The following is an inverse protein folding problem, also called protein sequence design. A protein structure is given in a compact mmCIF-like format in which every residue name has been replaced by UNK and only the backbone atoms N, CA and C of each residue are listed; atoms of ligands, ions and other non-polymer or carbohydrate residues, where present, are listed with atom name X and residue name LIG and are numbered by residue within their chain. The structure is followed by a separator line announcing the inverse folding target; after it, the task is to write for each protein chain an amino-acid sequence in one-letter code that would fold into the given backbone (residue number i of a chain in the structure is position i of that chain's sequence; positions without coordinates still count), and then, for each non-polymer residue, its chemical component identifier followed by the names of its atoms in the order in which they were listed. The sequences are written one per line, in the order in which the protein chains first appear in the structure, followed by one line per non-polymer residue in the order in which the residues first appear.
data_IF_047022262482
#
_entry.id   IF_047022262482
#
_cell.length_a   1.000
_cell.length_b   1.000
_cell.length_c   1.000
_cell.angle_alpha   90.00
_cell.angle_beta   90.00
_cell.angle_gamma   90.00
#
_symmetry.space_group_name_H-M   'P 1'
#
loop_
_entity.id
_entity.type
_entity.pdbx_description
1 polymer ?
#
# COMPACT_ATOMS: atom_id res chain seq x y z
N UNK A 1 70.04 18.06 -37.36
CA UNK A 1 69.23 17.23 -37.14
C UNK A 1 68.38 18.15 -35.70
N UNK A 2 67.08 18.80 -35.62
CA UNK A 2 66.33 18.76 -34.77
C UNK A 2 66.40 18.31 -33.75
N UNK A 3 66.41 18.38 -32.21
CA UNK A 3 65.28 20.30 -31.86
C UNK A 3 66.03 19.86 -30.15
N UNK A 4 65.74 21.00 -29.19
CA UNK A 4 65.60 21.07 -27.83
C UNK A 4 64.20 21.98 -27.44
N UNK A 5 63.81 21.23 -25.94
CA UNK A 5 62.27 21.23 -25.31
C UNK A 5 62.11 22.58 -25.01
N UNK A 6 60.74 22.87 -25.05
CA UNK A 6 59.98 23.24 -23.83
C UNK A 6 58.67 24.13 -24.47
N UNK A 7 57.80 23.42 -25.16
CA UNK A 7 56.44 24.49 -24.98
C UNK A 7 55.83 24.54 -23.70
N UNK A 8 55.20 25.48 -23.96
CA UNK A 8 54.12 25.63 -22.54
C UNK A 8 53.08 25.05 -22.92
N UNK A 9 52.64 24.13 -21.56
CA UNK A 9 51.53 23.79 -21.83
C UNK A 9 49.98 24.70 -21.86
N UNK A 10 49.31 24.61 -22.70
CA UNK A 10 48.10 25.10 -23.13
C UNK A 10 46.86 23.69 -22.41
N UNK A 11 46.32 23.68 -21.73
CA UNK A 11 45.19 22.94 -21.13
C UNK A 11 44.09 22.79 -22.84
N UNK A 12 44.44 21.74 -23.32
CA UNK A 12 43.42 21.27 -24.17
C UNK A 12 42.30 21.71 -23.95
N UNK A 13 41.10 22.17 -24.51
CA UNK A 13 39.92 22.09 -24.63
C UNK A 13 39.17 20.71 -24.60
N UNK A 14 39.07 19.42 -23.87
CA UNK A 14 38.18 18.68 -23.94
C UNK A 14 36.86 18.62 -24.92
N UNK A 15 36.86 17.98 -25.97
CA UNK A 15 35.77 18.07 -26.39
C UNK A 15 34.10 17.07 -25.58
N UNK A 16 35.35 16.19 -25.00
CA UNK A 16 33.96 15.18 -24.38
C UNK A 16 33.54 15.73 -22.98
N UNK A 17 33.29 17.08 -22.64
CA UNK A 17 32.82 17.89 -21.77
C UNK A 17 31.34 18.07 -22.13
N UNK A 18 30.50 16.47 -22.63
CA UNK A 18 29.42 16.32 -22.27
C UNK A 18 28.92 16.09 -20.64
N UNK A 19 28.28 17.73 -20.22
CA UNK A 19 27.98 17.51 -19.37
C UNK A 19 26.91 16.25 -18.42
N UNK A 20 27.25 15.59 -17.58
CA UNK A 20 26.30 14.86 -17.47
C UNK A 20 24.72 15.10 -17.14
N UNK A 21 24.63 15.43 -18.11
CA UNK A 21 23.07 15.47 -17.93
C UNK A 21 22.39 14.54 -17.08
N UNK A 22 21.79 15.00 -15.84
CA UNK A 22 21.25 14.64 -14.63
C UNK A 22 19.84 13.55 -15.72
N UNK A 23 19.39 12.44 -15.94
CA UNK A 23 18.54 11.84 -16.72
C UNK A 23 17.32 12.54 -16.24
N UNK A 24 16.46 13.26 -16.91
CA UNK A 24 15.35 13.55 -16.41
C UNK A 24 14.64 12.16 -15.67
N UNK A 25 14.04 12.57 -14.90
CA UNK A 25 12.95 11.33 -14.64
C UNK A 25 12.13 11.23 -15.64
N UNK A 26 12.83 10.28 -15.83
CA UNK A 26 11.41 9.51 -17.16
C UNK A 26 10.50 9.22 -16.06
N UNK A 27 9.19 9.96 -16.29
CA UNK A 27 8.11 9.62 -15.65
C UNK A 27 7.93 8.41 -15.85
N UNK A 28 8.19 7.48 -14.65
CA UNK A 28 6.72 6.06 -15.21
C UNK A 28 5.08 6.49 -15.51
N UNK A 29 4.66 5.75 -16.62
CA UNK A 29 3.65 6.13 -16.63
C UNK A 29 2.79 5.50 -15.61
N UNK A 30 1.80 6.68 -14.91
CA UNK A 30 1.13 5.96 -13.48
C UNK A 30 -0.55 5.32 -14.04
N UNK A 31 -0.62 4.82 -13.40
CA UNK A 31 -1.66 3.72 -13.30
C UNK A 31 -3.43 4.18 -12.42
N UNK A 32 -3.93 4.88 -12.92
CA UNK A 32 -5.00 4.63 -12.14
C UNK A 32 -6.11 3.71 -12.04
N UNK A 33 -6.62 3.48 -10.92
CA UNK A 33 -7.64 3.03 -10.49
C UNK A 33 -8.65 3.25 -9.76
N UNK A 34 -9.82 2.67 -10.20
CA UNK A 34 -11.06 3.21 -9.51
C UNK A 34 -11.27 1.78 -8.84
N UNK A 35 -11.84 2.22 -7.29
CA UNK A 35 -12.73 1.12 -6.37
C UNK A 35 -13.92 1.47 -6.06
N UNK A 36 -15.02 0.92 -5.07
CA UNK A 36 -15.94 1.25 -4.82
C UNK A 36 -15.46 2.17 -3.43
N UNK A 37 -14.25 1.54 -2.92
CA UNK A 37 -13.85 2.39 -1.11
C UNK A 37 -12.26 2.02 -1.33
N UNK A 38 -11.64 3.02 -0.31
CA UNK A 38 -10.46 2.30 -0.55
C UNK A 38 -10.08 2.97 1.40
N UNK A 39 -9.55 2.15 2.12
CA UNK A 39 -9.08 2.59 3.61
C UNK A 39 -7.69 2.64 3.68
N UNK A 40 -7.06 3.46 4.09
CA UNK A 40 -5.55 3.56 4.42
C UNK A 40 -5.43 3.29 5.74
N UNK A 41 -4.37 2.35 6.18
CA UNK A 41 -4.08 2.08 6.97
C UNK A 41 -3.42 3.23 8.40
N UNK A 42 -3.05 4.39 7.72
CA UNK A 42 -2.81 5.50 8.34
C UNK A 42 -3.47 6.65 9.26
N UNK A 43 -4.66 6.22 8.52
CA UNK A 43 -5.65 6.97 8.94
C UNK A 43 -7.05 6.46 9.36
N UNK A 44 -6.78 5.19 8.93
CA UNK A 44 -8.27 4.02 9.87
C UNK A 44 -7.59 2.95 10.00
N UNK A 45 -8.41 2.83 11.23
CA UNK A 45 -7.55 1.36 11.79
C UNK A 45 -9.13 0.06 11.40
N UNK A 46 -8.70 -0.76 12.27
CA UNK A 46 -9.08 -1.97 12.08
C UNK A 46 -10.96 -1.80 12.26
N UNK A 47 -11.23 -1.35 13.11
CA UNK A 47 -12.59 -1.04 13.52
C UNK A 47 -13.59 -0.24 12.80
N UNK A 48 -12.91 0.75 12.17
CA UNK A 48 -13.06 1.39 11.41
C UNK A 48 -13.62 0.83 10.15
N UNK A 49 -12.76 -0.03 9.38
CA UNK A 49 -12.49 -0.92 8.33
C UNK A 49 -13.84 -1.75 8.47
N UNK A 50 -13.86 -2.05 9.70
CA UNK A 50 -14.83 -2.94 9.37
C UNK A 50 -16.60 -2.76 9.44
N UNK A 51 -16.49 -1.28 10.19
CA UNK A 51 -17.72 -1.01 10.08
C UNK A 51 -18.10 -0.23 8.69
N UNK A 52 -16.89 0.56 8.06
CA UNK A 52 -17.28 1.00 6.69
C UNK A 52 -17.72 -0.34 5.20
N UNK A 53 -16.81 -1.26 5.61
CA UNK A 53 -16.92 -2.14 4.62
C UNK A 53 -17.61 -3.82 4.87
N UNK A 54 -17.56 -4.22 6.28
CA UNK A 54 -18.12 -5.49 6.74
C UNK A 54 -19.01 -5.85 7.41
N UNK A 55 -19.00 -5.16 8.37
CA UNK A 55 -20.71 -5.04 9.12
C UNK A 55 -22.40 -5.08 8.22
N UNK A 56 -22.24 -4.07 7.31
CA UNK A 56 -23.30 -4.80 6.68
C UNK A 56 -23.84 -5.84 5.94
N UNK A 57 -22.79 -6.70 5.38
CA UNK A 57 -22.79 -7.65 4.97
C UNK A 57 -22.74 -9.12 6.28
N UNK A 58 -22.04 -9.11 7.69
CA UNK A 58 -22.16 -9.36 8.64
C UNK A 58 -23.87 -9.77 9.11
N UNK A 59 -24.63 -8.48 9.14
CA UNK A 59 -26.19 -8.31 9.45
C UNK A 59 -26.62 -8.64 8.19
N UNK A 60 -26.74 -8.94 7.01
CA UNK A 60 -27.29 -9.67 5.90
C UNK A 60 -27.34 -11.03 6.24
N UNK A 61 -25.83 -11.79 6.89
CA UNK A 61 -25.53 -13.52 7.27
C UNK A 61 -27.01 -13.56 8.27
N UNK A 62 -27.07 -12.75 9.05
CA UNK A 62 -27.75 -13.08 10.00
C UNK A 62 -29.58 -13.37 10.06
N UNK A 63 -29.86 -12.79 8.72
CA UNK A 63 -31.02 -12.63 8.16
C UNK A 63 -30.74 -13.73 7.01
N UNK A 64 -30.28 -14.94 7.03
CA UNK A 64 -29.79 -16.15 6.45
C UNK A 64 -29.23 -16.06 4.67
N UNK A 65 -29.01 -14.62 4.75
CA UNK A 65 -27.61 -14.55 3.86
C UNK A 65 -26.77 -15.20 3.82
N UNK A 66 -26.34 -15.49 2.39
CA UNK A 66 -24.96 -15.97 1.87
C UNK A 66 -23.97 -15.11 1.58
N UNK A 67 -22.62 -14.83 2.52
CA UNK A 67 -21.46 -13.88 2.28
C UNK A 67 -20.01 -14.73 2.27
N UNK A 68 -19.71 -14.09 1.15
CA UNK A 68 -18.26 -14.65 1.00
C UNK A 68 -17.24 -13.20 1.22
N UNK A 69 -16.06 -13.20 2.13
CA UNK A 69 -15.27 -11.97 2.25
C UNK A 69 -13.77 -12.45 2.04
N UNK A 70 -12.69 -12.01 0.78
CA UNK A 70 -11.70 -12.69 0.60
C UNK A 70 -10.79 -11.68 0.83
N UNK A 71 -9.46 -11.77 1.31
CA UNK A 71 -8.42 -10.67 1.56
C UNK A 71 -7.60 -11.29 0.17
N UNK A 72 -7.23 -10.60 -1.01
CA UNK A 72 -6.08 -10.98 -2.04
C UNK A 72 -5.49 -9.55 -2.20
N UNK A 73 -3.77 -10.39 -1.44
CA UNK A 73 -2.77 -9.79 -2.05
C UNK A 73 -1.66 -10.81 -2.00
N UNK A 74 -0.05 -10.27 -2.31
CA UNK A 74 1.27 -10.86 -1.70
C UNK A 74 1.47 -11.17 -0.82
N UNK A 75 1.94 -12.86 -0.28
CA UNK A 75 2.57 -12.77 0.57
C UNK A 75 3.45 -11.81 1.52
N UNK A 76 3.30 -11.68 2.98
CA UNK A 76 3.94 -10.61 3.71
C UNK A 76 3.10 -9.30 3.90
N UNK A 77 1.46 -9.03 3.10
CA UNK A 77 0.97 -8.26 2.69
C UNK A 77 0.05 -7.92 3.97
N UNK A 78 0.15 -8.80 4.73
CA UNK A 78 -0.95 -8.75 6.34
C UNK A 78 -1.96 -9.10 6.30
N UNK A 79 -2.45 -10.04 4.96
CA UNK A 79 -4.02 -10.60 4.75
C UNK A 79 -4.44 -11.31 6.16
N UNK A 80 -3.69 -11.93 6.88
CA UNK A 80 -3.79 -12.82 7.69
C UNK A 80 -3.87 -12.11 9.02
N UNK A 81 -3.07 -10.61 9.18
CA UNK A 81 -3.17 -9.84 9.86
C UNK A 81 -4.73 -9.00 10.16
N UNK A 82 -4.72 -8.87 9.29
CA UNK A 82 -6.12 -8.00 8.58
C UNK A 82 -7.50 -9.07 9.09
N UNK A 83 -7.44 -10.51 8.92
CA UNK A 83 -8.69 -11.64 8.59
C UNK A 83 -8.76 -12.12 10.78
N UNK A 84 -7.65 -12.34 10.91
CA UNK A 84 -7.29 -13.11 12.24
C UNK A 84 -6.63 -12.55 13.19
N UNK A 85 -6.32 -11.08 12.95
CA UNK A 85 -5.68 -10.84 14.34
C UNK A 85 -6.23 -11.16 15.61
N UNK A 86 -5.47 -11.71 16.57
CA UNK A 86 -5.81 -12.24 17.90
C UNK A 86 -5.97 -10.95 19.26
N UNK A 87 -5.16 -9.80 18.88
CA UNK A 87 -4.84 -8.96 19.68
C UNK A 87 -5.72 -7.69 19.44
N UNK A 88 -5.68 -7.20 20.34
CA UNK A 88 -6.50 -5.72 20.49
C UNK A 88 -6.20 -4.57 19.71
N UNK A 89 -6.92 -3.57 18.79
CA UNK A 89 -8.18 -4.76 17.82
C UNK A 89 -8.56 -5.86 17.21
N UNK A 90 -9.18 -6.45 17.36
CA UNK A 90 -9.62 -7.96 16.74
C UNK A 90 -9.65 -8.04 15.27
N UNK A 91 -8.94 -8.97 14.81
CA UNK A 91 -9.21 -9.09 13.35
C UNK A 91 -10.82 -9.71 12.57
N UNK A 92 -10.69 -9.38 11.42
CA UNK A 92 -12.47 -9.29 10.77
C UNK A 92 -13.54 -10.30 10.96
N UNK A 93 -12.56 -11.53 11.16
CA UNK A 93 -13.16 -12.54 11.68
C UNK A 93 -13.77 -12.91 13.34
N UNK A 94 -12.89 -12.66 14.04
CA UNK A 94 -13.37 -12.65 15.51
C UNK A 94 -14.81 -11.53 15.47
N UNK A 95 -14.53 -10.14 14.96
CA UNK A 95 -15.63 -9.36 15.25
C UNK A 95 -16.69 -10.09 14.76
N UNK A 96 -16.30 -10.45 13.37
CA UNK A 96 -18.15 -11.22 12.98
C UNK A 96 -18.70 -11.83 13.74
N UNK A 97 -17.64 -12.99 14.68
CA UNK A 97 -18.06 -13.69 15.11
C UNK A 97 -18.69 -13.45 16.54
N UNK A 98 -18.39 -12.30 16.96
CA UNK A 98 -18.76 -11.62 17.77
C UNK A 98 -19.90 -11.24 17.89
N UNK A 99 -20.21 -10.14 16.63
CA UNK A 99 -21.47 -9.67 16.12
C UNK A 99 -22.64 -10.67 15.76
N UNK A 100 -21.79 -11.78 15.38
CA UNK A 100 -22.90 -13.07 14.64
C UNK A 100 -23.74 -13.34 15.82
N UNK A 101 -23.09 -13.58 16.84
CA UNK A 101 -23.27 -14.50 18.37
C UNK A 101 -23.63 -13.71 19.03
N UNK A 102 -24.06 -12.42 19.05
CA UNK A 102 -24.83 -11.57 20.16
C UNK A 102 -23.70 -11.05 20.97
N UNK A 103 -22.38 -11.04 20.96
CA UNK A 103 -21.60 -10.20 22.09
C UNK A 103 -21.66 -9.01 21.58
N UNK A 104 -21.76 -8.47 21.03
CA UNK A 104 -22.11 -6.53 20.64
C UNK A 104 -22.91 -6.27 21.80
N UNK A 105 -22.32 -5.18 22.17
CA UNK A 105 -22.98 -4.61 23.83
C UNK A 105 -24.43 -4.37 23.45
N UNK A 106 -25.39 -4.44 24.41
CA UNK A 106 -26.73 -3.56 24.53
C UNK A 106 -26.23 -2.16 24.74
N UNK A 107 -26.20 -1.35 23.69
CA UNK A 107 -25.57 0.44 23.70
C UNK A 107 -27.53 0.76 23.64
N UNK A 108 -28.21 1.73 24.64
CA UNK A 108 -29.30 1.72 25.13
C UNK A 108 -28.98 3.60 24.42
#
# INVERSE_FOLDING_TARGET
LHYNNANKLNPSSNPNTLAKETPSPQEHPVEDFSLDGVSLSKDQDLDLFYKTFVESRIHSVKLQEKCTIMMYSPTGSSKSHTMFKCSKPPGIVYKSLRDILGGGEEES
#
